data_IF_750275771262
#
_entry.id   IF_750275771262
#
_cell.length_a   1.000
_cell.length_b   1.000
_cell.length_c   1.000
_cell.angle_alpha   90.00
_cell.angle_beta   90.00
_cell.angle_gamma   90.00
#
_symmetry.space_group_name_H-M   'P 1'
#
loop_
_entity.id
_entity.type
_entity.pdbx_description
1 polymer ?
#
# COMPACT_ATOMS: atom_id res chain seq x y z
N UNK A 1 1.32 16.14 -29.96
CA UNK A 1 0.37 14.54 -30.38
C UNK A 1 -0.93 14.80 -31.48
N UNK A 2 -0.69 14.52 -32.91
CA UNK A 2 -1.46 15.29 -33.57
C UNK A 2 -2.65 14.35 -33.51
N UNK A 3 -3.80 14.90 -32.92
CA UNK A 3 -4.98 13.87 -33.05
C UNK A 3 -5.47 13.12 -34.35
N UNK A 4 -5.39 11.99 -34.58
CA UNK A 4 -5.73 11.26 -35.44
C UNK A 4 -7.42 11.42 -35.73
N UNK A 5 -7.35 12.62 -36.60
CA UNK A 5 -8.74 13.43 -37.22
C UNK A 5 -9.88 12.13 -37.27
N UNK A 6 -11.40 12.22 -36.88
CA UNK A 6 -12.14 11.33 -37.69
C UNK A 6 -12.89 12.04 -38.75
N UNK A 7 -12.93 12.16 -40.11
CA UNK A 7 -13.19 12.78 -41.23
C UNK A 7 -14.60 11.97 -41.53
N UNK A 8 -14.97 13.27 -42.35
CA UNK A 8 -16.65 13.28 -42.91
C UNK A 8 -16.39 12.01 -44.38
N UNK A 9 -16.70 10.96 -44.34
CA UNK A 9 -17.07 9.78 -45.22
C UNK A 9 -17.53 10.60 -46.47
N UNK A 10 -18.45 11.64 -46.83
CA UNK A 10 -18.79 11.73 -47.81
C UNK A 10 -18.32 12.78 -48.67
N UNK A 11 -16.89 13.60 -47.86
CA UNK A 11 -16.27 14.67 -47.96
C UNK A 11 -14.94 13.85 -48.35
N UNK A 12 -15.01 12.91 -48.24
CA UNK A 12 -13.44 11.52 -48.24
C UNK A 12 -13.41 11.59 -49.90
N UNK A 13 -14.50 11.27 -50.66
CA UNK A 13 -13.93 11.07 -52.00
C UNK A 13 -14.70 12.10 -52.96
N UNK A 14 -15.54 13.55 -52.45
CA UNK A 14 -15.79 14.28 -53.30
C UNK A 14 -14.72 15.61 -53.31
N UNK A 15 -13.41 15.91 -52.46
CA UNK A 15 -12.65 16.69 -52.05
C UNK A 15 -11.83 16.65 -50.96
N UNK A 16 -11.25 17.89 -50.73
CA UNK A 16 -10.32 17.98 -49.45
C UNK A 16 -10.85 17.35 -48.20
N UNK A 17 -10.67 16.73 -47.38
CA UNK A 17 -11.38 15.63 -46.41
C UNK A 17 -11.32 16.94 -45.17
N UNK A 18 -13.10 17.23 -45.03
CA UNK A 18 -13.41 17.92 -43.64
C UNK A 18 -13.50 16.90 -43.08
N UNK A 19 -13.46 17.79 -41.60
CA UNK A 19 -13.44 17.12 -39.94
C UNK A 19 -14.87 16.28 -39.65
N UNK A 20 -14.92 15.58 -39.18
CA UNK A 20 -16.29 15.46 -38.77
C UNK A 20 -16.51 15.98 -37.48
N UNK A 21 -17.83 16.15 -37.14
CA UNK A 21 -18.50 16.79 -36.20
C UNK A 21 -19.22 15.76 -35.38
N UNK A 22 -20.05 15.43 -36.32
CA UNK A 22 -21.47 14.64 -36.02
C UNK A 22 -21.27 12.89 -36.67
N UNK A 23 -21.73 11.33 -35.38
CA UNK A 23 -21.76 10.30 -35.88
C UNK A 23 -23.33 10.47 -35.69
N UNK A 24 -24.02 9.64 -37.24
CA UNK A 24 -25.34 8.81 -36.84
C UNK A 24 -25.24 7.92 -36.57
N UNK A 25 -26.32 7.42 -35.31
CA UNK A 25 -25.99 5.37 -34.83
C UNK A 25 -26.98 5.05 -35.89
N UNK A 26 -27.77 5.72 -36.38
CA UNK A 26 -28.13 4.99 -37.93
C UNK A 26 -27.54 4.31 -39.17
N UNK A 27 -27.04 5.24 -39.18
CA UNK A 27 -26.83 5.16 -40.71
C UNK A 27 -24.96 4.72 -40.51
N UNK A 28 -24.44 4.63 -39.29
CA UNK A 28 -22.94 4.45 -38.50
C UNK A 28 -21.64 5.28 -39.90
N UNK A 29 -22.31 6.36 -40.16
CA UNK A 29 -21.13 7.31 -40.76
C UNK A 29 -21.31 8.75 -39.83
N UNK A 30 -19.91 9.13 -40.45
CA UNK A 30 -19.13 10.24 -39.36
C UNK A 30 -19.51 11.62 -40.80
N UNK A 31 -20.07 12.35 -40.46
CA UNK A 31 -20.60 13.68 -41.21
C UNK A 31 -19.97 14.94 -40.88
N UNK A 32 -19.03 16.06 -41.62
CA UNK A 32 -18.90 17.20 -41.04
C UNK A 32 -20.56 18.34 -41.28
N UNK A 33 -20.02 19.29 -40.98
CA UNK A 33 -21.32 20.05 -40.17
C UNK A 33 -22.34 20.36 -41.38
N UNK A 34 -21.59 20.41 -43.04
CA UNK A 34 -22.48 20.62 -43.93
C UNK A 34 -22.93 19.52 -44.30
N UNK A 35 -22.82 18.41 -44.16
CA UNK A 35 -23.10 17.00 -44.69
C UNK A 35 -24.23 16.40 -43.41
N UNK A 36 -23.98 16.91 -42.44
CA UNK A 36 -25.04 16.71 -41.18
C UNK A 36 -26.37 17.16 -41.63
N UNK A 37 -25.98 18.96 -41.74
CA UNK A 37 -27.31 19.93 -41.80
C UNK A 37 -28.10 19.35 -43.16
N UNK A 38 -27.40 18.53 -44.73
CA UNK A 38 -28.04 18.13 -45.06
C UNK A 38 -28.71 16.52 -44.87
N UNK A 39 -28.00 16.05 -44.45
CA UNK A 39 -28.50 14.65 -43.68
C UNK A 39 -29.83 14.94 -42.88
N UNK A 40 -29.62 16.05 -41.91
CA UNK A 40 -30.92 16.34 -41.19
C UNK A 40 -32.54 17.19 -41.80
N UNK A 41 -31.97 17.70 -43.27
CA UNK A 41 -33.31 17.88 -44.10
C UNK A 41 -33.66 16.77 -44.90
N UNK A 42 -33.01 16.06 -45.39
CA UNK A 42 -33.51 14.90 -46.62
C UNK A 42 -34.75 14.54 -45.52
N UNK A 43 -35.63 13.47 -45.98
CA UNK A 43 -37.07 12.87 -45.91
C UNK A 43 -36.81 11.88 -45.28
N UNK A 44 -35.10 10.75 -45.61
CA UNK A 44 -34.99 9.49 -45.55
C UNK A 44 -33.86 9.55 -44.16
N UNK A 45 -33.75 11.07 -43.69
CA UNK A 45 -32.43 10.75 -42.43
C UNK A 45 -32.75 11.88 -41.60
N UNK A 46 -33.91 12.59 -41.50
CA UNK A 46 -34.36 13.69 -40.67
C UNK A 46 -34.66 13.44 -39.13
N UNK A 47 -34.84 12.35 -38.80
CA UNK A 47 -35.63 11.80 -37.89
C UNK A 47 -34.44 10.66 -37.25
N UNK A 48 -33.11 10.62 -38.11
CA UNK A 48 -32.04 9.69 -37.54
C UNK A 48 -31.81 10.54 -36.21
N UNK A 49 -30.83 9.72 -35.44
CA UNK A 49 -30.44 9.99 -34.10
C UNK A 49 -28.82 10.26 -34.32
N UNK A 50 -28.51 11.35 -34.06
CA UNK A 50 -26.93 11.70 -33.97
C UNK A 50 -26.02 12.39 -32.62
N UNK A 51 -24.73 11.76 -32.91
CA UNK A 51 -24.22 11.91 -31.53
C UNK A 51 -22.71 12.98 -32.29
N UNK A 52 -22.79 13.78 -31.18
CA UNK A 52 -21.28 14.39 -31.09
C UNK A 52 -20.05 13.65 -31.31
N UNK A 53 -18.90 14.10 -32.02
CA UNK A 53 -17.44 13.06 -31.77
C UNK A 53 -17.17 13.24 -30.80
N UNK A 54 -17.28 14.44 -29.98
CA UNK A 54 -16.60 14.63 -28.51
C UNK A 54 -17.27 13.46 -27.47
N UNK A 55 -18.76 13.29 -27.63
CA UNK A 55 -19.52 12.09 -27.20
C UNK A 55 -18.88 10.41 -27.26
N UNK A 56 -19.16 10.47 -28.73
CA UNK A 56 -18.54 9.21 -29.24
C UNK A 56 -17.37 8.93 -29.07
N UNK A 57 -16.34 9.62 -28.75
CA UNK A 57 -15.33 9.44 -28.30
C UNK A 57 -15.30 8.95 -26.48
N UNK A 58 -16.00 9.34 -25.48
CA UNK A 58 -16.66 9.03 -24.46
C UNK A 58 -16.71 7.52 -24.11
N UNK A 59 -17.84 7.15 -25.17
CA UNK A 59 -18.21 5.64 -25.28
C UNK A 59 -16.77 5.18 -25.17
N UNK A 60 -16.54 3.53 -24.35
CA UNK A 60 -15.34 2.50 -24.59
C UNK A 60 -15.37 2.35 -25.47
N UNK A 61 -13.35 2.05 -25.95
CA UNK A 61 -13.03 1.50 -27.08
C UNK A 61 -14.11 0.66 -27.90
N UNK A 62 -14.28 -0.65 -26.92
CA UNK A 62 -15.08 -1.35 -27.66
C UNK A 62 -16.49 -1.27 -28.25
N UNK A 63 -17.29 -0.18 -27.56
CA UNK A 63 -19.04 0.04 -28.00
C UNK A 63 -18.55 0.97 -29.43
N UNK A 64 -17.33 1.63 -29.76
CA UNK A 64 -16.92 2.13 -31.15
C UNK A 64 -16.44 1.50 -32.38
N UNK A 65 -15.78 0.17 -31.68
CA UNK A 65 -16.08 -0.69 -32.63
C UNK A 65 -17.37 -1.51 -32.97
N UNK A 66 -18.06 -1.20 -32.56
CA UNK A 66 -19.36 -2.49 -32.55
C UNK A 66 -20.00 -1.87 -34.19
N UNK A 67 -20.25 -2.69 -35.11
CA UNK A 67 -21.25 -2.68 -36.58
C UNK A 67 -22.04 -3.19 -36.48
N UNK A 68 -23.35 -2.64 -36.94
CA UNK A 68 -24.63 -3.39 -37.45
C UNK A 68 -24.23 -3.93 -38.85
N UNK A 69 -23.25 -4.30 -39.21
CA UNK A 69 -22.91 -4.97 -40.43
C UNK A 69 -22.28 -6.46 -40.01
N UNK A 70 -22.31 -7.37 -40.39
CA UNK A 70 -22.21 -8.88 -40.59
C UNK A 70 -20.18 -8.44 -41.00
N UNK A 71 -19.18 -8.94 -40.31
CA UNK A 71 -18.05 -8.92 -40.50
C UNK A 71 -17.11 -10.19 -42.11
N UNK A 72 -18.45 -11.01 -42.18
CA UNK A 72 -18.10 -11.99 -43.26
C UNK A 72 -18.73 -11.99 -44.55
N UNK A 73 -19.89 -11.63 -44.09
CA UNK A 73 -21.17 -10.97 -45.92
C UNK A 73 -21.45 -9.65 -46.02
N UNK A 74 -21.08 -8.40 -44.57
CA UNK A 74 -21.02 -7.05 -45.15
C UNK A 74 -22.42 -6.54 -44.85
N UNK A 75 -23.32 -7.50 -44.56
CA UNK A 75 -24.89 -7.42 -44.36
C UNK A 75 -25.59 -7.14 -43.13
N UNK A 76 -26.48 -6.22 -42.90
CA UNK A 76 -27.07 -5.63 -41.73
C UNK A 76 -27.36 -7.36 -41.03
N UNK A 77 -27.10 -6.86 -39.66
CA UNK A 77 -27.49 -8.09 -38.67
C UNK A 77 -29.59 -7.64 -38.31
N UNK A 78 -29.87 -9.10 -38.79
CA UNK A 78 -31.61 -8.92 -38.85
C UNK A 78 -31.95 -9.75 -37.56
N UNK A 79 -31.30 -11.23 -37.86
CA UNK A 79 -31.39 -12.12 -36.67
C UNK A 79 -30.77 -12.17 -35.28
N UNK A 80 -31.29 -12.87 -34.29
CA UNK A 80 -30.27 -13.64 -33.07
C UNK A 80 -30.59 -14.97 -33.11
N UNK A 81 -29.19 -15.53 -33.08
CA UNK A 81 -28.94 -16.98 -32.56
C UNK A 81 -29.06 -16.88 -31.20
N UNK A 82 -30.46 -17.45 -30.49
CA UNK A 82 -30.01 -17.87 -29.39
C UNK A 82 -29.46 -19.30 -28.83
N UNK A 83 -28.67 -19.93 -29.49
CA UNK A 83 -28.37 -21.32 -29.20
C UNK A 83 -26.62 -20.46 -28.91
N UNK A 84 -25.88 -19.51 -30.23
CA UNK A 84 -24.63 -19.20 -29.85
C UNK A 84 -24.98 -17.75 -29.12
N UNK A 85 -25.79 -16.85 -28.82
CA UNK A 85 -25.76 -15.89 -28.52
C UNK A 85 -25.16 -14.91 -28.91
N UNK A 86 -25.35 -14.62 -30.42
CA UNK A 86 -25.16 -13.51 -31.16
C UNK A 86 -26.24 -13.35 -32.45
N UNK A 87 -25.85 -11.57 -32.88
CA UNK A 87 -26.08 -10.99 -33.97
C UNK A 87 -26.02 -12.07 -35.29
N UNK A 88 -26.93 -12.04 -36.50
CA UNK A 88 -26.68 -13.14 -37.36
C UNK A 88 -27.13 -11.99 -38.61
N UNK A 89 -26.52 -12.52 -39.69
CA UNK A 89 -27.09 -11.64 -41.11
C UNK A 89 -27.93 -12.63 -41.75
N UNK A 90 -28.84 -12.60 -42.82
CA UNK A 90 -29.56 -13.36 -43.50
C UNK A 90 -28.73 -14.65 -44.02
N UNK A 91 -27.62 -14.46 -44.27
CA UNK A 91 -26.74 -15.14 -45.19
C UNK A 91 -25.71 -16.26 -43.88
N UNK A 92 -25.64 -15.64 -42.70
CA UNK A 92 -24.95 -16.69 -41.84
C UNK A 92 -25.98 -17.61 -41.50
N UNK A 93 -27.35 -17.42 -41.50
CA UNK A 93 -28.44 -18.35 -41.37
C UNK A 93 -27.94 -19.87 -42.23
N UNK A 94 -27.57 -19.53 -43.19
CA UNK A 94 -27.58 -20.36 -44.87
C UNK A 94 -26.37 -21.24 -44.39
N UNK A 95 -25.49 -20.32 -43.69
CA UNK A 95 -23.95 -20.92 -44.39
C UNK A 95 -23.48 -21.40 -42.64
N UNK A 96 -23.67 -20.47 -41.44
CA UNK A 96 -22.73 -21.41 -39.93
C UNK A 96 -24.21 -21.45 -39.27
N UNK A 97 -25.19 -21.17 -38.96
CA UNK A 97 -26.40 -21.72 -38.32
C UNK A 97 -27.14 -22.05 -38.80
N UNK A 98 -27.35 -22.73 -39.64
CA UNK A 98 -28.19 -24.08 -40.61
C UNK A 98 -28.97 -24.88 -39.77
N UNK A 99 -28.16 -25.70 -38.35
CA UNK A 99 -28.83 -26.12 -37.39
C UNK A 99 -29.06 -25.72 -36.29
N UNK A 100 -29.27 -24.55 -36.39
CA UNK A 100 -29.90 -23.65 -35.67
C UNK A 100 -31.28 -23.46 -35.08
N UNK A 101 -32.24 -24.48 -34.22
CA UNK A 101 -33.38 -24.12 -34.47
C UNK A 101 -34.33 -22.63 -34.20
N UNK A 102 -33.42 -21.98 -32.79
CA UNK A 102 -34.07 -20.40 -32.46
C UNK A 102 -33.45 -19.53 -32.85
N UNK A 103 -33.76 -18.85 -34.01
CA UNK A 103 -33.51 -17.63 -34.71
C UNK A 103 -34.90 -17.00 -34.27
N UNK A 104 -34.69 -15.35 -33.92
CA UNK A 104 -35.37 -14.63 -33.46
C UNK A 104 -34.99 -12.84 -34.06
N UNK A 105 -36.23 -12.23 -34.75
CA UNK A 105 -35.80 -11.22 -35.24
C UNK A 105 -34.98 -10.62 -33.97
N UNK A 106 -33.53 -9.70 -34.43
CA UNK A 106 -32.85 -8.92 -33.26
C UNK A 106 -33.66 -7.88 -33.14
N UNK A 107 -34.85 -7.12 -33.84
CA UNK A 107 -35.64 -6.08 -33.53
C UNK A 107 -36.27 -6.50 -31.79
N UNK A 108 -36.58 -7.42 -31.98
CA UNK A 108 -37.20 -8.44 -30.10
C UNK A 108 -36.39 -8.51 -29.52
N UNK A 109 -35.13 -8.63 -29.52
CA UNK A 109 -33.92 -8.94 -28.72
C UNK A 109 -33.70 -7.14 -27.95
N UNK A 110 -33.49 -6.62 -29.02
CA UNK A 110 -33.05 -5.59 -28.63
C UNK A 110 -34.10 -4.35 -28.02
N UNK A 111 -35.51 -4.58 -28.47
CA UNK A 111 -36.56 -3.84 -27.25
C UNK A 111 -36.64 -4.47 -26.09
N UNK A 112 -36.40 -5.92 -25.85
CA UNK A 112 -36.28 -6.45 -24.74
C UNK A 112 -34.92 -6.03 -23.53
N UNK A 113 -33.90 -5.68 -24.11
CA UNK A 113 -32.52 -5.54 -23.78
C UNK A 113 -33.02 -3.91 -23.35
N UNK A 114 -33.44 -2.56 -24.03
CA UNK A 114 -33.55 -1.42 -23.96
C UNK A 114 -34.70 -1.22 -22.44
N UNK A 115 -35.45 -2.11 -22.02
CA UNK A 115 -36.88 -1.88 -21.27
C UNK A 115 -36.09 -2.96 -20.03
N UNK A 116 -35.21 -3.98 -20.18
CA UNK A 116 -34.91 -4.57 -19.15
C UNK A 116 -34.45 -4.22 -18.05
N UNK A 117 -33.93 -5.03 -16.56
CA UNK A 117 -33.73 -4.95 -15.40
C UNK A 117 -32.56 -5.08 -15.46
N UNK A 118 -32.11 -5.87 -16.18
CA UNK A 118 -30.57 -6.25 -16.54
C UNK A 118 -30.13 -5.30 -16.82
N UNK A 119 -30.15 -3.82 -17.59
CA UNK A 119 -29.35 -2.90 -17.55
C UNK A 119 -29.28 -1.78 -16.29
N UNK A 120 -30.18 -1.95 -15.60
CA UNK A 120 -30.07 -0.97 -14.07
C UNK A 120 -29.16 -1.50 -13.52
N UNK A 121 -29.25 -3.18 -12.99
CA UNK A 121 -28.62 -3.98 -12.66
C UNK A 121 -26.86 -4.00 -12.92
N UNK A 122 -26.39 -4.14 -13.67
CA UNK A 122 -25.31 -3.61 -14.50
C UNK A 122 -24.77 -2.13 -13.99
N UNK A 123 -25.60 -1.25 -14.08
CA UNK A 123 -25.00 -0.14 -13.87
C UNK A 123 -24.51 -0.01 -12.66
N UNK A 124 -25.81 -0.22 -11.45
CA UNK A 124 -25.83 -0.67 -10.22
C UNK A 124 -24.40 -1.67 -9.56
N UNK A 125 -24.35 -2.43 -10.54
CA UNK A 125 -22.84 -2.93 -10.03
C UNK A 125 -21.91 -2.50 -10.31
N UNK A 126 -21.66 -2.03 -11.53
CA UNK A 126 -20.65 -1.18 -11.60
C UNK A 126 -20.30 0.66 -10.97
N UNK A 127 -21.50 0.85 -10.62
CA UNK A 127 -21.57 2.09 -9.81
C UNK A 127 -20.91 0.90 -7.68
N UNK A 128 -21.38 -0.17 -7.53
CA UNK A 128 -20.48 -1.06 -6.20
C UNK A 128 -19.23 -1.03 -6.27
N UNK A 129 -18.67 -1.58 -7.45
CA UNK A 129 -17.89 -1.99 -7.74
C UNK A 129 -16.80 -0.40 -7.59
N UNK A 130 -16.77 0.31 -8.16
CA UNK A 130 -16.19 1.75 -8.05
C UNK A 130 -16.10 2.45 -6.75
N UNK A 131 -17.63 2.48 -6.26
CA UNK A 131 -17.71 2.79 -4.82
C UNK A 131 -16.60 1.49 -3.77
N UNK A 132 -16.27 0.71 -4.04
CA UNK A 132 -15.43 0.04 -3.54
C UNK A 132 -14.15 0.77 -3.44
N UNK A 133 -13.61 0.29 -5.16
CA UNK A 133 -12.50 1.13 -5.64
C UNK A 133 -11.98 2.59 -4.89
N UNK A 134 -12.97 3.31 -4.75
CA UNK A 134 -12.86 4.39 -4.07
C UNK A 134 -12.10 4.46 -2.35
N UNK A 135 -13.37 3.45 -1.81
CA UNK A 135 -12.60 3.27 -0.32
C UNK A 135 -11.46 2.52 0.03
N UNK A 136 -11.08 1.86 -0.83
CA UNK A 136 -9.45 1.08 -0.95
C UNK A 136 -8.61 2.11 -1.30
N UNK A 137 -8.88 3.18 -2.47
CA UNK A 137 -7.84 4.08 -2.41
C UNK A 137 -7.73 5.14 -1.49
N UNK A 138 -8.83 5.11 -0.77
CA UNK A 138 -8.81 6.12 0.53
C UNK A 138 -8.33 5.72 1.89
N UNK A 139 -8.64 4.29 2.05
CA UNK A 139 -8.13 3.39 2.84
C UNK A 139 -7.18 3.48 2.91
N UNK A 140 -5.91 3.00 1.73
CA UNK A 140 -4.27 2.94 1.57
C UNK A 140 -3.83 4.27 1.61
N UNK A 141 -4.37 5.40 1.46
CA UNK A 141 -4.02 6.80 1.14
C UNK A 141 -3.67 6.75 3.23
N UNK A 142 -4.84 6.51 3.48
CA UNK A 142 -4.74 7.13 4.96
C UNK A 142 -3.65 6.19 5.43
N UNK A 143 -3.70 5.02 5.30
CA UNK A 143 -2.39 3.68 5.83
C UNK A 143 -1.09 4.43 5.73
N UNK A 144 -1.03 4.94 4.27
CA UNK A 144 0.58 5.03 3.41
C UNK A 144 0.82 6.85 4.42
N UNK A 145 -0.43 8.09 5.23
CA UNK A 145 -0.05 8.97 5.71
C UNK A 145 0.72 8.20 7.10
N UNK A 146 -0.17 7.18 7.65
CA UNK A 146 -0.07 7.16 9.29
C UNK A 146 1.77 6.68 9.25
N UNK A 147 2.00 5.51 8.31
CA UNK A 147 2.94 4.97 7.73
C UNK A 147 4.39 6.04 7.98
N UNK A 148 4.08 6.75 7.38
CA UNK A 148 5.23 8.13 7.34
C UNK A 148 5.10 9.19 8.38
N UNK A 149 4.29 9.24 9.12
CA UNK A 149 4.33 9.73 10.77
C UNK A 149 5.18 8.61 11.35
N UNK A 150 4.77 7.63 11.55
CA UNK A 150 5.17 6.55 12.45
C UNK A 150 6.61 6.59 11.74
N UNK A 151 7.40 6.69 10.52
CA UNK A 151 8.29 6.37 10.06
C UNK A 151 9.29 8.11 11.23
N UNK A 152 8.63 9.11 10.36
CA UNK A 152 9.38 10.65 11.21
C UNK A 152 9.11 10.31 12.73
N UNK A 153 8.02 9.60 13.77
CA UNK A 153 8.44 9.36 15.29
C UNK A 153 9.92 8.36 15.64
N UNK A 154 9.69 7.06 14.30
CA UNK A 154 10.53 6.32 15.28
C UNK A 154 12.30 7.26 14.82
N UNK A 155 12.16 7.94 13.45
CA UNK A 155 13.78 8.94 13.40
C UNK A 155 13.84 9.94 14.65
N UNK A 156 12.64 10.92 15.05
CA UNK A 156 12.63 11.41 16.27
C UNK A 156 12.78 11.03 17.65
N UNK A 157 12.83 9.45 17.92
CA UNK A 157 13.20 8.56 19.26
C UNK A 157 14.78 8.32 18.98
N UNK A 158 15.27 7.92 17.78
CA UNK A 158 16.64 7.60 17.39
C UNK A 158 17.03 8.62 17.65
N UNK A 159 17.18 10.01 17.30
CA UNK A 159 17.53 11.26 17.52
C UNK A 159 17.62 11.68 18.83
N UNK A 160 16.60 11.38 19.85
CA UNK A 160 16.47 12.07 21.10
C UNK A 160 16.73 11.22 21.99
N UNK A 161 17.52 9.90 21.70
CA UNK A 161 18.07 8.67 22.59
C UNK A 161 19.58 9.15 22.37
N UNK A 162 19.89 9.34 21.14
CA UNK A 162 21.18 10.02 20.95
C UNK A 162 21.41 11.16 21.26
N UNK A 163 20.72 12.45 21.44
CA UNK A 163 20.86 13.82 21.93
C UNK A 163 21.00 13.27 23.51
N UNK A 164 20.46 12.63 24.28
CA UNK A 164 20.45 12.33 25.77
C UNK A 164 21.68 11.69 26.31
N UNK A 165 22.27 10.89 25.24
CA UNK A 165 23.41 10.31 25.61
C UNK A 165 24.79 11.11 25.09
N UNK A 166 24.59 12.02 24.07
CA UNK A 166 25.63 13.21 24.12
C UNK A 166 25.16 13.96 25.04
N UNK A 167 24.54 14.52 25.66
CA UNK A 167 24.39 15.47 26.88
C UNK A 167 24.73 14.88 28.29
N UNK A 168 24.71 13.82 28.67
CA UNK A 168 25.23 12.77 29.61
C UNK A 168 27.03 12.85 29.45
N UNK A 169 27.21 12.13 28.17
CA UNK A 169 28.87 12.22 27.97
C UNK A 169 29.32 13.51 28.45
N UNK A 170 28.42 14.65 28.02
CA UNK A 170 29.26 16.07 27.91
C UNK A 170 29.21 16.67 29.15
N UNK A 171 28.20 16.13 30.58
CA UNK A 171 28.32 16.45 31.45
C UNK A 171 29.20 15.69 32.62
N UNK A 172 29.44 14.37 31.94
CA UNK A 172 30.62 13.58 32.64
C UNK A 172 31.98 14.01 32.40
N UNK A 173 31.91 14.64 31.17
CA UNK A 173 33.62 15.25 30.80
C UNK A 173 33.44 16.44 31.47
N UNK A 174 32.39 17.38 31.46
CA UNK A 174 32.75 18.71 32.17
C UNK A 174 32.97 18.14 33.51
N UNK A 175 31.92 17.37 34.57
CA UNK A 175 32.51 17.27 35.95
C UNK A 175 34.03 16.47 36.16
N UNK A 176 34.46 16.13 35.55
CA UNK A 176 35.99 15.75 35.83
C UNK A 176 37.00 16.69 35.25
N UNK A 177 36.61 17.83 33.97
CA UNK A 177 37.56 18.64 33.96
C UNK A 177 37.54 19.20 35.37
N UNK A 178 36.59 20.00 35.32
CA UNK A 178 35.91 20.59 37.07
C UNK A 178 37.15 20.53 38.29
N UNK A 179 37.13 19.02 38.33
CA UNK A 179 37.72 18.80 39.63
C UNK A 179 39.11 18.24 39.14
N UNK A 180 39.45 17.99 38.03
CA UNK A 180 41.07 18.05 37.56
C UNK A 180 41.72 19.87 37.81
N UNK A 181 40.36 20.63 37.37
CA UNK A 181 40.98 22.32 37.40
C UNK A 181 41.08 22.54 38.94
N UNK A 182 40.04 22.01 39.76
CA UNK A 182 40.08 22.32 40.99
C UNK A 182 41.27 21.73 41.91
N UNK A 183 41.77 20.36 41.39
CA UNK A 183 42.87 20.34 42.11
C UNK A 183 43.85 20.58 41.65
N UNK A 184 44.64 21.05 40.05
CA UNK A 184 45.53 21.24 39.65
C UNK A 184 45.78 23.11 40.60
N UNK A 185 44.42 23.73 40.64
CA UNK A 185 44.46 25.29 41.10
C UNK A 185 44.99 24.63 42.62
N UNK A 186 44.48 24.28 43.04
CA UNK A 186 44.71 23.94 44.76
C UNK A 186 45.92 23.50 45.26
N UNK A 187 46.42 22.88 44.21
CA UNK A 187 48.28 22.07 43.77
C UNK A 187 48.77 23.08 44.02
N UNK A 188 48.79 24.33 42.49
CA UNK A 188 49.29 25.11 42.45
C UNK A 188 49.18 26.46 43.83
N UNK A 189 48.09 26.63 44.15
CA UNK A 189 47.75 27.72 45.30
C UNK A 189 48.85 26.87 46.32
N UNK A 190 49.12 25.96 46.92
CA UNK A 190 49.95 25.08 48.21
C UNK A 190 51.44 25.51 47.38
N UNK A 191 51.66 25.17 46.40
CA UNK A 191 53.21 25.40 46.15
C UNK A 191 53.52 26.75 46.00
N UNK A 192 52.83 27.47 45.71
CA UNK A 192 52.98 29.28 45.39
C UNK A 192 53.20 29.95 46.86
N UNK A 193 52.74 29.21 47.62
CA UNK A 193 52.43 30.01 49.03
C UNK A 193 53.69 29.23 49.44
N UNK A 194 54.11 28.30 49.65
CA UNK A 194 55.01 28.12 50.02
C UNK A 194 56.71 28.40 49.17
N UNK A 195 56.52 28.51 48.07
CA UNK A 195 57.39 29.45 47.50
C UNK A 195 57.97 30.96 48.11
N UNK A 196 56.50 31.11 48.23
CA UNK A 196 56.64 32.80 49.03
C UNK A 196 57.31 32.98 50.22
N UNK A 197 57.01 31.87 50.68
CA UNK A 197 57.50 31.58 52.53
C UNK A 197 59.30 31.59 52.09
N UNK A 198 59.45 30.55 51.26
CA UNK A 198 61.12 30.19 50.94
C UNK A 198 62.03 31.42 50.39
N UNK A 199 61.03 32.49 49.42
CA UNK A 199 61.85 33.37 49.07
C UNK A 199 61.84 34.24 50.34
N UNK A 200 60.72 34.81 50.96
CA UNK A 200 60.67 35.55 52.40
C UNK A 200 61.83 35.32 53.17
N UNK A 201 62.02 33.77 53.34
CA UNK A 201 63.22 33.47 54.21
C UNK A 201 64.72 33.47 54.20
N UNK A 202 64.83 33.99 52.44
CA UNK A 202 66.06 33.83 51.53
C UNK A 202 66.73 35.19 51.81
N UNK A 203 65.25 36.45 51.31
CA UNK A 203 65.58 37.53 51.41
C UNK A 203 66.01 37.68 53.00
N UNK A 204 65.31 37.65 54.10
CA UNK A 204 65.83 37.76 55.43
C UNK A 204 67.42 37.42 55.30
N UNK A 205 67.43 36.00 55.13
CA UNK A 205 69.07 35.78 54.91
C UNK A 205 70.08 36.55 54.21
N UNK A 206 69.80 36.66 52.75
CA UNK A 206 70.52 37.77 51.99
C UNK A 206 70.56 39.10 52.69
N UNK A 207 70.02 39.57 53.32
CA UNK A 207 69.61 41.09 53.84
C UNK A 207 70.54 41.06 55.68
N UNK A 208 70.82 40.18 56.27
CA UNK A 208 71.77 39.50 57.00
C UNK A 208 73.40 39.73 57.13
N UNK A 209 73.58 39.04 55.73
CA UNK A 209 74.68 38.62 55.52
C UNK A 209 75.22 39.74 54.45
N UNK A 210 74.53 40.47 53.62
CA UNK A 210 74.62 41.86 53.51
C UNK A 210 75.14 43.17 54.47
N UNK A 211 74.23 43.10 55.39
CA UNK A 211 74.29 44.68 56.51
C UNK A 211 75.60 43.52 57.44
N UNK A 212 75.92 42.03 57.21
CA UNK A 212 76.67 41.64 58.22
C UNK A 212 78.07 41.62 57.56
N UNK A 213 78.30 42.05 56.46
CA UNK A 213 79.70 42.30 55.40
C UNK A 213 80.16 43.63 55.41
N UNK A 214 79.00 45.10 55.52
CA UNK A 214 79.28 45.94 55.88
C UNK A 214 79.88 46.25 57.51
N UNK A 215 79.05 45.65 58.56
CA UNK A 215 79.33 46.17 60.06
C UNK A 215 80.56 45.35 60.19
N UNK A 216 81.36 44.29 59.53
CA UNK A 216 82.62 43.93 59.55
C UNK A 216 83.89 44.95 59.94
N UNK A 217 83.59 45.95 58.59
CA UNK A 217 84.28 47.19 58.53
C UNK A 217 83.98 49.04 59.35
N UNK A 218 82.98 48.95 59.68
CA UNK A 218 82.35 49.66 60.67
C UNK A 218 81.91 49.90 61.52
N UNK A 219 81.51 48.42 62.47
CA UNK A 219 81.11 48.40 63.90
C UNK A 219 81.73 48.39 64.70
N UNK A 220 81.46 48.85 66.23
CA UNK A 220 81.37 48.75 67.65
C UNK A 220 81.83 47.74 67.90
N UNK A 221 83.09 46.82 68.98
CA UNK A 221 83.33 45.59 69.30
C UNK A 221 81.57 45.12 69.93
N UNK A 222 81.04 46.05 70.51
CA UNK A 222 79.21 45.63 71.01
C UNK A 222 78.64 44.82 70.00
N UNK A 223 78.42 46.10 68.89
CA UNK A 223 77.67 45.88 67.88
C UNK A 223 77.97 44.68 67.33
N UNK A 224 79.11 44.30 67.20
CA UNK A 224 80.11 43.32 66.59
C UNK A 224 79.39 41.57 67.33
N UNK A 225 79.43 41.88 68.38
CA UNK A 225 79.37 40.62 69.50
C UNK A 225 77.71 40.46 69.29
N UNK A 226 76.89 41.35 69.32
CA UNK A 226 75.66 41.45 69.38
C UNK A 226 74.84 40.82 67.95
N UNK A 227 75.84 40.94 66.86
CA UNK A 227 74.87 40.94 65.56
C UNK A 227 75.60 39.54 65.12
N UNK A 228 76.74 39.38 65.82
CA UNK A 228 77.14 38.07 65.54
C UNK A 228 76.55 36.77 65.89
N UNK A 229 75.87 36.82 67.06
CA UNK A 229 75.10 36.42 68.17
C UNK A 229 73.47 35.98 67.56
N UNK A 230 72.92 37.21 66.61
CA UNK A 230 71.54 37.54 66.11
C UNK A 230 71.84 36.43 65.02
N UNK A 231 72.83 36.64 63.95
CA UNK A 231 72.94 35.75 62.70
C UNK A 231 73.44 34.32 63.15
N UNK A 232 74.18 34.00 64.22
CA UNK A 232 74.04 32.58 64.77
C UNK A 232 72.78 31.77 65.21
N UNK A 233 71.79 32.89 65.78
CA UNK A 233 70.82 32.32 66.01
C UNK A 233 69.84 32.04 64.78
N UNK A 234 69.78 33.20 64.14
CA UNK A 234 69.00 32.87 62.60
C UNK A 234 69.56 31.83 61.97
N UNK A 235 70.86 31.84 61.67
CA UNK A 235 71.55 30.76 60.83
C UNK A 235 70.76 29.44 61.17
N UNK A 236 71.41 28.76 63.27
CA UNK A 236 70.76 27.97 63.29
C UNK A 236 69.25 27.81 63.31
N UNK A 237 68.44 28.52 63.02
CA UNK A 237 66.97 28.32 62.63
C UNK A 237 66.36 28.19 61.76
N UNK A 238 67.56 28.64 60.34
CA UNK A 238 67.45 27.93 58.92
C UNK A 238 67.88 26.46 59.09
N UNK A 239 68.94 26.49 59.43
CA UNK A 239 68.72 25.11 59.70
C UNK A 239 68.48 24.06 59.69
N UNK A 240 67.84 24.25 61.01
CA UNK A 240 66.48 23.66 61.14
C UNK A 240 65.27 23.39 60.55
N UNK A 241 65.01 24.69 60.17
CA UNK A 241 63.92 24.44 59.19
C UNK A 241 64.26 23.61 57.82
N UNK A 242 65.39 23.71 57.08
CA UNK A 242 65.68 23.32 55.92
C UNK A 242 66.03 21.95 56.30
N UNK A 243 66.66 21.21 57.22
CA UNK A 243 66.57 19.76 57.66
C UNK A 243 64.92 18.94 58.21
N UNK A 244 64.22 20.13 58.65
CA UNK A 244 62.67 19.31 58.97
C UNK A 244 61.96 19.37 57.25
N UNK A 245 62.35 20.26 56.35
CA UNK A 245 61.64 20.06 54.80
C UNK A 245 62.12 19.02 54.55
N UNK A 246 63.53 18.59 54.55
CA UNK A 246 64.27 17.92 53.85
C UNK A 246 63.58 15.94 54.10
N UNK A 247 62.78 16.26 55.94
CA UNK A 247 62.08 14.96 56.06
C UNK A 247 60.98 14.96 55.70
N UNK A 248 60.41 16.11 55.42
CA UNK A 248 59.17 15.89 55.25
C UNK A 248 58.54 15.69 53.50
N UNK A 249 57.31 15.58 53.67
CA UNK A 249 56.73 15.55 52.30
C UNK A 249 56.36 17.18 51.00
N UNK A 250 57.37 17.59 51.75
CA UNK A 250 56.89 19.18 50.47
C UNK A 250 57.92 19.21 49.63
N UNK A 251 58.95 18.00 49.51
CA UNK A 251 59.86 17.60 47.96
C UNK A 251 59.34 16.55 47.75
N UNK A 252 58.17 15.90 47.95
CA UNK A 252 57.82 14.91 46.91
C UNK A 252 57.39 15.26 45.96
N UNK A 253 57.89 14.16 44.77
CA UNK A 253 57.28 14.91 43.19
C UNK A 253 55.67 14.52 43.43
N UNK A 254 54.63 15.45 43.60
CA UNK A 254 52.79 15.64 42.85
C UNK A 254 52.83 15.41 41.83
N UNK A 255 52.59 14.69 40.75
CA UNK A 255 51.66 14.25 39.82
C UNK A 255 50.53 13.98 39.40
N UNK A 256 49.94 14.76 38.85
CA UNK A 256 48.57 14.79 38.15
C UNK A 256 48.16 13.88 37.29
N UNK A 257 47.62 12.65 37.32
CA UNK A 257 47.12 11.13 36.93
C UNK A 257 45.77 11.27 37.06
N UNK A 258 45.06 10.79 35.45
CA UNK A 258 43.70 10.49 35.39
C UNK A 258 43.92 9.45 34.77
N UNK A 259 42.80 8.89 35.88
CA UNK A 259 42.64 7.31 35.65
C UNK A 259 40.84 7.25 35.10
N UNK A 260 41.00 6.87 33.86
CA UNK A 260 39.56 6.52 33.36
C UNK A 260 38.63 5.64 33.78
N UNK A 261 37.53 5.43 34.05
CA UNK A 261 36.53 4.53 34.69
C UNK A 261 36.35 3.12 33.44
N UNK A 262 36.68 2.13 33.83
CA UNK A 262 36.52 1.17 32.94
C UNK A 262 35.38 0.55 32.39
N UNK A 263 34.53 1.18 33.35
CA UNK A 263 32.91 1.00 32.41
C UNK A 263 32.26 1.63 31.32
N UNK A 264 33.13 3.01 30.89
CA UNK A 264 33.03 3.62 29.80
C UNK A 264 34.02 3.47 28.77
N UNK A 265 35.03 2.13 29.14
CA UNK A 265 35.61 1.63 27.97
C UNK A 265 34.80 0.59 27.14
N UNK A 266 34.32 -0.21 28.01
CA UNK A 266 33.39 -1.52 27.62
C UNK A 266 31.85 -0.94 26.60
N UNK A 267 31.58 0.21 27.51
CA UNK A 267 30.50 0.85 26.48
C UNK A 267 30.37 1.06 25.06
N UNK A 268 32.19 1.58 24.46
CA UNK A 268 32.59 1.68 23.36
C UNK A 268 32.66 0.42 22.64
N UNK A 269 32.62 -0.92 23.46
CA UNK A 269 32.88 -2.00 22.32
C UNK A 269 31.37 -2.47 22.89
N UNK A 270 30.60 -2.18 23.35
CA UNK A 270 29.25 -2.82 23.82
C UNK A 270 27.98 -2.49 22.82
N UNK A 271 27.75 -1.55 22.70
CA UNK A 271 27.02 -0.42 21.88
C UNK A 271 27.62 -0.97 20.44
N UNK A 272 27.04 -1.41 19.87
CA UNK A 272 26.96 -1.84 18.43
C UNK A 272 25.88 -1.36 16.94
N UNK A 273 24.55 -0.83 17.89
CA UNK A 273 23.12 -0.80 17.06
C UNK A 273 22.36 0.18 18.24
N UNK A 274 21.73 1.20 17.57
CA UNK A 274 20.39 1.63 18.46
C UNK A 274 18.90 0.82 18.64
N UNK A 275 19.40 -0.34 18.14
CA UNK A 275 18.31 -1.12 17.74
C UNK A 275 17.94 -1.67 16.22
N UNK A 276 17.12 -2.60 16.58
CA UNK A 276 16.04 -3.42 15.58
C UNK A 276 14.80 -2.39 15.11
N UNK A 277 14.76 -2.19 13.56
CA UNK A 277 13.42 -1.86 13.25
C UNK A 277 12.46 -3.39 12.52
N UNK A 278 11.64 -2.86 13.15
CA UNK A 278 10.43 -4.66 13.03
C UNK A 278 9.46 -4.07 12.29
N UNK A 279 8.43 -4.62 10.92
CA UNK A 279 7.61 -3.91 10.00
C UNK A 279 6.29 -5.48 10.69
N UNK A 280 5.49 -4.84 11.61
CA UNK A 280 4.44 -5.75 11.92
C UNK A 280 2.78 -6.14 11.12
N UNK A 281 2.51 -6.84 10.29
CA UNK A 281 1.66 -7.21 9.55
C UNK A 281 0.20 -7.16 10.16
N UNK A 282 -0.71 -6.53 9.87
CA UNK A 282 -1.81 -7.19 10.80
C UNK A 282 -3.15 -7.14 9.47
N UNK A 283 -4.03 -8.07 9.84
CA UNK A 283 -5.67 -8.00 8.93
C UNK A 283 -6.20 -6.47 8.98
N UNK A 284 -6.27 -6.52 7.68
CA UNK A 284 -7.02 -5.10 7.14
C UNK A 284 -8.37 -5.16 8.10
N UNK A 285 -9.37 -3.69 8.44
CA UNK A 285 -10.48 -4.16 9.35
C UNK A 285 -11.40 -3.50 8.20
N UNK A 286 -10.47 -3.23 6.91
CA UNK A 286 -11.47 -2.63 5.56
C UNK A 286 -12.99 -3.62 5.05
N UNK A 287 -14.35 -3.43 5.11
CA UNK A 287 -15.18 -4.09 4.52
C UNK A 287 -15.82 -3.46 4.02
N UNK A 288 -15.93 -4.22 2.41
CA UNK A 288 -16.41 -3.76 1.06
C UNK A 288 -17.50 -4.36 0.92
N UNK A 289 -18.34 -3.91 0.33
CA UNK A 289 -19.65 -4.32 -0.45
C UNK A 289 -19.13 -5.13 -1.14
N UNK A 290 -19.87 -6.50 -0.69
CA UNK A 290 -19.97 -7.73 -1.42
C UNK A 290 -20.51 -7.90 -2.72
N UNK A 291 -19.64 -8.14 -3.72
CA UNK A 291 -20.55 -7.93 -4.95
C UNK A 291 -21.80 -9.31 -4.68
N UNK A 292 -22.68 -8.79 -5.29
CA UNK A 292 -23.94 -9.48 -5.34
C UNK A 292 -23.78 -10.54 -6.31
N UNK A 293 -23.68 -12.05 -6.67
CA UNK A 293 -23.44 -12.99 -7.83
C UNK A 293 -24.61 -12.95 -8.51
N UNK A 294 -25.29 -12.18 -8.82
CA UNK A 294 -26.43 -11.69 -9.77
C UNK A 294 -26.30 -11.91 -11.16
N UNK A 295 -24.90 -12.45 -11.31
CA UNK A 295 -24.71 -12.44 -13.02
C UNK A 295 -25.37 -13.69 -13.08
N UNK A 296 -25.56 -14.50 -12.79
CA UNK A 296 -26.52 -15.80 -12.57
C UNK A 296 -27.77 -15.16 -13.14
N UNK A 297 -28.60 -14.30 -12.19
CA UNK A 297 -29.85 -13.49 -12.59
C UNK A 297 -29.45 -12.58 -13.73
N UNK A 298 -28.81 -12.00 -13.85
CA UNK A 298 -28.61 -11.32 -15.26
C UNK A 298 -28.67 -11.85 -16.84
N UNK A 299 -27.83 -13.38 -16.87
CA UNK A 299 -27.94 -14.29 -17.39
C UNK A 299 -29.55 -15.54 -17.61
N UNK A 300 -29.95 -15.30 -16.77
CA UNK A 300 -31.59 -15.80 -16.84
C UNK A 300 -32.29 -14.91 -17.53
N UNK A 301 -32.15 -13.34 -17.22
CA UNK A 301 -32.81 -12.73 -17.75
C UNK A 301 -32.93 -12.32 -19.29
N UNK A 302 -31.81 -12.96 -20.03
CA UNK A 302 -31.54 -12.24 -21.45
C UNK A 302 -32.14 -13.94 -22.35
N UNK A 303 -32.96 -14.96 -21.29
CA UNK A 303 -33.36 -15.57 -22.35
C UNK A 303 -34.95 -15.46 -22.35
N UNK A 304 -35.56 -15.52 -23.41
CA UNK A 304 -36.95 -14.99 -23.00
C UNK A 304 -37.88 -16.37 -23.53
N UNK A 305 -37.99 -16.60 -21.99
CA UNK A 305 -39.47 -18.02 -21.95
C UNK A 305 -38.97 -18.73 -19.94
N UNK A 306 -38.48 -17.38 -19.68
CA UNK A 306 -38.76 -18.14 -17.75
C UNK A 306 -39.19 -17.43 -17.21
N UNK A 307 -40.32 -17.80 -16.16
CA UNK A 307 -40.80 -16.49 -15.01
C UNK A 307 -40.42 -16.81 -14.06
N UNK A 308 -40.32 -16.28 -13.38
CA UNK A 308 -39.65 -15.88 -11.95
C UNK A 308 -39.03 -17.07 -11.03
N UNK A 309 -37.77 -16.41 -10.52
CA UNK A 309 -36.66 -16.99 -9.59
C UNK A 309 -37.15 -16.89 -8.36
N UNK A 310 -37.55 -17.32 -7.64
CA UNK A 310 -37.42 -17.66 -6.44
C UNK A 310 -36.47 -18.65 -5.66
N UNK A 311 -35.81 -17.75 -5.14
CA UNK A 311 -34.09 -18.16 -4.17
C UNK A 311 -34.80 -19.59 -3.32
N UNK A 312 -34.32 -20.84 -3.76
CA UNK A 312 -34.25 -22.19 -2.60
C UNK A 312 -32.95 -22.00 -2.31
N UNK A 313 -33.33 -21.49 -0.95
CA UNK A 313 -31.54 -22.02 -0.21
C UNK A 313 -30.90 -23.37 0.26
N UNK A 314 -29.69 -23.44 0.26
CA UNK A 314 -28.56 -24.74 0.09
C UNK A 314 -29.09 -25.87 0.16
N UNK A 315 -28.58 -27.09 -0.92
CA UNK A 315 -28.45 -28.49 -0.93
C UNK A 315 -26.84 -28.43 -1.28
N UNK A 316 -26.52 -29.45 -0.59
CA UNK A 316 -25.47 -30.37 -0.49
C UNK A 316 -25.75 -31.18 -1.94
N UNK A 317 -24.63 -31.39 -2.50
CA UNK A 317 -24.73 -32.31 -3.42
C UNK A 317 -23.14 -33.26 -3.40
N UNK A 318 -23.21 -34.44 -3.29
CA UNK A 318 -22.05 -35.29 -2.92
C UNK A 318 -22.26 -36.34 -4.44
N UNK A 319 -20.90 -35.97 -5.00
CA UNK A 319 -20.59 -36.95 -6.28
C UNK A 319 -20.07 -38.14 -5.83
N UNK A 320 -20.65 -39.37 -6.08
CA UNK A 320 -19.81 -40.47 -5.56
C UNK A 320 -18.86 -40.63 -6.91
N UNK A 321 -18.06 -40.35 -6.86
CA UNK A 321 -16.33 -40.69 -7.23
C UNK A 321 -15.43 -39.95 -7.21
N UNK A 322 -15.65 -38.57 -6.62
CA UNK A 322 -14.45 -37.67 -6.46
C UNK A 322 -15.16 -36.78 -5.14
N UNK A 323 -14.49 -37.11 -3.81
CA UNK A 323 -14.95 -37.05 -2.11
C UNK A 323 -14.54 -34.84 -2.19
N UNK A 324 -15.12 -34.60 -3.67
CA UNK A 324 -15.33 -32.77 -3.26
C UNK A 324 -17.01 -32.52 -2.81
N UNK A 325 -16.64 -31.89 -1.89
CA UNK A 325 -18.32 -31.37 -1.68
C UNK A 325 -18.54 -30.04 -2.14
N UNK A 326 -19.55 -30.37 -2.84
CA UNK A 326 -20.44 -29.15 -3.50
C UNK A 326 -21.20 -28.16 -2.91
N UNK A 327 -21.38 -26.98 -3.09
CA UNK A 327 -21.81 -26.19 -2.53
C UNK A 327 -22.75 -25.27 -3.48
N UNK A 328 -23.88 -25.60 -3.77
CA UNK A 328 -24.93 -25.13 -4.45
C UNK A 328 -25.41 -23.78 -4.27
N UNK A 329 -24.93 -22.81 -4.70
CA UNK A 329 -26.30 -21.81 -4.32
C UNK A 329 -27.48 -21.44 -5.21
N UNK A 330 -27.71 -21.95 -5.92
CA UNK A 330 -29.36 -21.96 -6.73
C UNK A 330 -29.30 -23.63 -7.64
N UNK A 331 -30.51 -23.72 -7.64
CA UNK A 331 -31.38 -24.30 -8.22
C UNK A 331 -32.38 -24.54 -8.98
N UNK A 332 -32.96 -25.31 -10.11
CA UNK A 332 -34.33 -24.93 -10.05
C UNK A 332 -35.03 -26.42 -11.32
N UNK A 333 -35.92 -26.88 -10.69
CA UNK A 333 -36.62 -28.06 -11.41
C UNK A 333 -37.40 -27.39 -12.82
N UNK A 334 -37.27 -27.75 -13.43
CA UNK A 334 -38.07 -27.77 -15.32
C UNK A 334 -39.02 -28.29 -15.06
N UNK A 335 -39.93 -27.75 -16.31
CA UNK A 335 -41.26 -28.49 -16.24
C UNK A 335 -41.47 -29.97 -16.53
N UNK A 336 -40.38 -30.35 -17.46
CA UNK A 336 -40.29 -31.94 -17.63
C UNK A 336 -39.45 -32.53 -16.85
N UNK A 337 -38.97 -31.95 -15.86
CA UNK A 337 -38.66 -32.24 -14.19
C UNK A 337 -37.13 -32.46 -14.30
N UNK A 338 -36.73 -31.99 -15.41
CA UNK A 338 -35.02 -31.38 -14.97
C UNK A 338 -34.25 -30.78 -14.14
N UNK A 339 -32.94 -31.12 -14.08
CA UNK A 339 -32.13 -29.72 -13.25
C UNK A 339 -31.46 -28.49 -13.51
N UNK A 340 -31.45 -27.63 -13.07
CA UNK A 340 -30.66 -26.64 -13.52
C UNK A 340 -30.20 -26.09 -12.48
N UNK A 341 -28.52 -26.38 -12.28
CA UNK A 341 -27.79 -26.18 -11.36
C UNK A 341 -26.88 -24.60 -11.33
N UNK A 342 -27.38 -23.79 -11.08
CA UNK A 342 -26.79 -22.14 -10.99
C UNK A 342 -25.69 -22.13 -10.07
N UNK A 343 -24.56 -22.00 -10.52
CA UNK A 343 -23.14 -21.34 -9.79
C UNK A 343 -22.84 -23.16 -8.13
N UNK A 344 -22.35 -23.89 -9.18
CA UNK A 344 -21.48 -24.58 -7.96
C UNK A 344 -20.09 -24.85 -7.54
N UNK A 345 -20.26 -24.48 -6.72
CA UNK A 345 -18.97 -23.88 -5.85
C UNK A 345 -18.57 -25.24 -5.39
N UNK A 346 -16.83 -25.75 -6.09
CA UNK A 346 -15.86 -26.89 -5.34
C UNK A 346 -15.22 -25.81 -4.38
N UNK A 347 -14.89 -26.88 -2.99
CA UNK A 347 -13.76 -25.97 -2.40
C UNK A 347 -12.59 -25.37 -2.85
N UNK A 348 -12.03 -25.50 -3.94
CA UNK A 348 -10.48 -25.48 -4.70
C UNK A 348 -11.17 -24.89 -6.17
N UNK A 349 -12.19 -25.22 -6.52
CA UNK A 349 -12.34 -24.64 -7.89
C UNK A 349 -13.20 -23.20 -8.06
N UNK A 350 -12.98 -22.58 -9.03
CA UNK A 350 -14.35 -21.75 -10.16
C UNK A 350 -15.29 -22.31 -10.42
N UNK A 351 -16.48 -21.72 -10.25
CA UNK A 351 -17.69 -21.61 -10.73
C UNK A 351 -18.03 -23.24 -12.09
N UNK A 352 -18.77 -23.39 -11.82
CA UNK A 352 -19.81 -24.21 -13.21
C UNK A 352 -21.18 -24.39 -13.36
N UNK A 353 -21.63 -24.03 -14.30
CA UNK A 353 -22.63 -24.70 -15.08
C UNK A 353 -22.86 -26.11 -15.54
N UNK A 354 -24.18 -26.43 -15.16
CA UNK A 354 -24.14 -28.01 -15.06
C UNK A 354 -25.83 -28.60 -15.03
N UNK A 355 -25.95 -29.39 -16.24
CA UNK A 355 -27.14 -29.57 -16.57
C UNK A 355 -27.55 -31.01 -15.92
N UNK A 356 -28.59 -31.22 -15.17
CA UNK A 356 -29.03 -32.44 -14.87
C UNK A 356 -30.27 -33.24 -15.71
N UNK A 357 -30.40 -34.76 -16.06
CA UNK A 357 -31.73 -35.30 -16.24
C UNK A 357 -31.58 -36.33 -14.83
N UNK A 358 -33.42 -36.53 -14.67
CA UNK A 358 -34.05 -36.86 -13.82
C UNK A 358 -33.41 -38.50 -13.25
N UNK A 359 -33.05 -39.19 -14.71
CA UNK A 359 -32.18 -40.53 -14.23
C UNK A 359 -30.90 -40.05 -13.92
N UNK A 360 -30.27 -38.99 -12.97
CA UNK A 360 -28.60 -38.62 -12.74
C UNK A 360 -27.93 -39.00 -14.03
N UNK A 361 -28.25 -38.76 -15.17
CA UNK A 361 -27.03 -38.76 -16.26
C UNK A 361 -26.90 -37.38 -16.74
N UNK A 362 -25.15 -37.05 -17.04
CA UNK A 362 -24.91 -36.25 -17.36
C UNK A 362 -24.86 -35.62 -18.82
N UNK A 363 -25.98 -35.01 -19.30
CA UNK A 363 -26.03 -34.45 -20.86
C UNK A 363 -25.45 -33.37 -21.60
N UNK A 364 -25.05 -32.53 -20.60
CA UNK A 364 -23.71 -31.45 -21.26
C UNK A 364 -23.21 -30.71 -20.31
N UNK A 365 -21.75 -30.29 -20.36
CA UNK A 365 -21.07 -29.14 -19.94
C UNK A 365 -20.83 -28.30 -20.24
N UNK A 366 -21.34 -26.52 -19.62
CA UNK A 366 -21.47 -25.52 -20.43
C UNK A 366 -20.39 -25.26 -19.23
N UNK A 367 -19.52 -24.44 -19.60
CA UNK A 367 -18.34 -23.18 -19.07
C UNK A 367 -17.75 -23.41 -17.64
N UNK A 368 -16.42 -23.24 -17.80
CA UNK A 368 -15.61 -23.01 -16.53
C UNK A 368 -15.24 -21.48 -16.75
N UNK A 369 -15.62 -20.93 -15.75
CA UNK A 369 -15.24 -19.13 -15.61
C UNK A 369 -13.23 -19.01 -14.99
N UNK A 370 -12.62 -19.55 -16.57
CA UNK A 370 -11.21 -18.74 -16.35
C UNK A 370 -11.01 -17.49 -15.92
N UNK A 371 -10.64 -16.86 -15.25
CA UNK A 371 -9.88 -15.58 -14.84
C UNK A 371 -9.09 -14.66 -16.18
N UNK A 372 -9.72 -15.08 -17.31
CA UNK A 372 -9.40 -14.85 -18.86
C UNK A 372 -10.54 -14.27 -19.38
N UNK A 373 -11.20 -12.84 -19.59
CA UNK A 373 -12.27 -12.47 -20.52
C UNK A 373 -12.03 -12.96 -21.48
N UNK A 374 -11.28 -13.78 -22.49
CA UNK A 374 -11.27 -14.12 -23.98
C UNK A 374 -11.25 -15.47 -24.49
N UNK A 375 -11.01 -16.34 -23.83
CA UNK A 375 -10.98 -17.90 -24.61
C UNK A 375 -12.71 -18.97 -24.17
N UNK A 376 -12.96 -18.70 -25.46
CA UNK A 376 -14.61 -19.73 -25.28
C UNK A 376 -13.61 -21.35 -25.19
N UNK A 377 -13.78 -21.99 -24.42
CA UNK A 377 -13.38 -23.31 -24.30
C UNK A 377 -14.79 -24.00 -24.13
N UNK A 378 -14.77 -24.97 -24.68
CA UNK A 378 -15.42 -26.21 -25.06
C UNK A 378 -14.71 -27.45 -24.96
N UNK A 379 -15.10 -28.29 -23.55
CA UNK A 379 -14.92 -29.64 -23.54
C UNK A 379 -16.60 -30.80 -23.95
N UNK A 380 -15.63 -31.28 -25.00
CA UNK A 380 -16.51 -32.11 -24.69
C UNK A 380 -16.13 -33.78 -24.31
N UNK A 381 -16.78 -34.50 -23.11
CA UNK A 381 -16.83 -35.22 -22.44
C UNK A 381 -17.82 -35.90 -21.90
N UNK A 382 -18.59 -37.18 -22.70
CA UNK A 382 -19.68 -37.83 -22.32
C UNK A 382 -19.18 -38.67 -20.72
N UNK A 383 -19.52 -38.44 -19.08
CA UNK A 383 -19.51 -39.61 -18.20
C UNK A 383 -20.94 -40.08 -18.01
N UNK A 384 -20.99 -41.45 -18.76
CA UNK A 384 -22.19 -41.99 -17.89
C UNK A 384 -21.44 -43.36 -17.36
N UNK A 385 -22.51 -43.02 -16.01
CA UNK A 385 -22.34 -43.57 -14.54
C UNK A 385 -22.66 -42.74 -12.76
N UNK A 386 -22.81 -41.90 -13.23
CA UNK A 386 -23.04 -41.08 -12.21
C UNK A 386 -24.76 -41.76 -11.39
N UNK A 387 -25.06 -41.83 -10.02
CA UNK A 387 -26.18 -42.35 -9.23
C UNK A 387 -26.18 -41.12 -8.61
N UNK A 388 -27.15 -40.06 -7.77
CA UNK A 388 -27.24 -39.40 -7.41
C UNK A 388 -28.28 -39.28 -6.11
N UNK A 389 -28.08 -39.48 -5.03
CA UNK A 389 -29.32 -39.85 -4.51
C UNK A 389 -29.50 -38.10 -3.41
N UNK A 390 -31.12 -37.69 -3.11
CA UNK A 390 -31.39 -36.30 -2.68
C UNK A 390 -32.16 -37.10 -1.40
N UNK A 391 -31.72 -36.67 -0.46
CA UNK A 391 -32.44 -37.01 0.56
C UNK A 391 -33.77 -36.19 1.05
N UNK A 392 -35.08 -36.22 0.88
CA UNK A 392 -36.10 -35.17 1.58
C UNK A 392 -35.78 -35.18 2.88
N UNK A 393 -36.06 -33.81 3.47
CA UNK A 393 -36.12 -33.17 4.62
C UNK A 393 -37.82 -33.88 5.05
N UNK A 394 -37.84 -34.84 6.51
CA UNK A 394 -39.22 -34.84 7.40
C UNK A 394 -39.69 -33.59 7.47
N UNK A 395 -40.80 -33.34 6.78
CA UNK A 395 -41.48 -32.71 7.37
C UNK A 395 -42.29 -32.84 8.76
N UNK A 396 -42.33 -31.94 9.60
CA UNK A 396 -42.82 -31.94 10.82
C UNK A 396 -42.82 -30.63 11.36
N UNK A 397 -44.12 -29.67 11.45
CA UNK A 397 -44.01 -28.34 11.81
C UNK A 397 -45.22 -27.71 11.20
N UNK A 398 -46.25 -27.39 11.77
CA UNK A 398 -47.18 -26.62 11.21
C UNK A 398 -47.60 -25.58 11.36
N UNK A 399 -48.24 -24.83 10.37
CA UNK A 399 -48.88 -23.08 10.72
C UNK A 399 -48.88 -22.08 11.65
N UNK A 400 -48.33 -21.37 11.70
CA UNK A 400 -49.17 -20.48 12.39
C UNK A 400 -48.76 -19.30 11.76
N UNK A 401 -50.35 -18.71 11.58
CA UNK A 401 -50.28 -17.48 11.13
C UNK A 401 -50.34 -16.03 12.10
N UNK A 402 -49.78 -14.57 11.74
CA UNK A 402 -49.92 -13.71 12.01
C UNK A 402 -49.56 -12.09 11.57
#
# INVERSE_FOLDING_TARGET
MASSGVFCILCYDDGPPKDAVTWCTECEVFLCMDCEKHHKKSIMSKDHKTMSIKDYHKLPTFMQEISSQCKDHKKKFELYCSFHACPCCVQCVTDKHQKCQEMKPLTDILTQIKSSASVQLFEKDLKDVKENFDEIIKYLNSRLNISNIQKVKAAEQIRSLKNSIDELLNKIEQEILDDLENKHSKLQSDMDTFLQQLEQRDNQISQLQSGFSEMTQLATELQMYIGLREIEKTTSEAATYIDALTKGDMFDEKNLDVTLSPSLLSILQDVKSFGDININTSQSTLKIKGGRNDQAQNLALTYPGFEEIKPTILRTLTIPDNSKLARIAACRILPDGNYIILNCHWLEDSGHLLLFRIDGIFTRKIVTFTDSPNDTCFVRKKYSGCNIRIRKPNYTGGYKEE
#
